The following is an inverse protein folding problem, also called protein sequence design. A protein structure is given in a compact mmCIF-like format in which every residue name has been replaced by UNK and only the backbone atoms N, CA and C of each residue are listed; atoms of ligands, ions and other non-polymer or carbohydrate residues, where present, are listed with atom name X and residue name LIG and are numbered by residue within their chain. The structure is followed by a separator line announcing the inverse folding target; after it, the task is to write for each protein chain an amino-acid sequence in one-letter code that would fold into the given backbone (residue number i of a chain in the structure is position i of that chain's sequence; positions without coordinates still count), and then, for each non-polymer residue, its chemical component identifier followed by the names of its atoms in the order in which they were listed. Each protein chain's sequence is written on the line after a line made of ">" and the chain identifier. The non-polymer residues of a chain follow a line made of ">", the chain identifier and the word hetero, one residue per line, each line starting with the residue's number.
data_IF_939091490022
#
_entry.id   IF_939091490022
#
_cell.length_a   1.000
_cell.length_b   1.000
_cell.length_c   1.000
_cell.angle_alpha   90.00
_cell.angle_beta   90.00
_cell.angle_gamma   90.00
#
_symmetry.space_group_name_H-M   'P 1'
#
loop_
_entity.id
_entity.type
_entity.pdbx_description
1 polymer ?
#
# COMPACT_ATOMS: atom_id res chain seq x y z
N UNK A 1 10.98 4.39 26.04
CA UNK A 1 9.18 4.87 25.62
C UNK A 1 9.50 6.03 24.63
N UNK A 2 9.65 5.97 23.52
CA UNK A 2 10.13 7.10 22.82
C UNK A 2 8.63 7.60 21.92
N UNK A 3 8.21 8.73 23.08
CA UNK A 3 6.78 9.84 22.92
C UNK A 3 7.54 9.88 21.31
N UNK A 4 8.19 10.57 20.56
CA UNK A 4 8.91 10.72 19.44
C UNK A 4 8.50 10.01 18.38
N UNK A 5 8.35 8.76 18.65
CA UNK A 5 8.11 7.47 17.94
C UNK A 5 6.74 7.52 17.25
N UNK A 6 5.76 7.73 18.70
CA UNK A 6 4.05 7.83 18.87
C UNK A 6 3.52 9.06 17.97
N UNK A 7 4.24 10.00 18.30
CA UNK A 7 4.06 11.35 17.81
C UNK A 7 4.27 11.36 16.29
N UNK A 8 5.43 11.06 15.60
CA UNK A 8 5.80 10.79 14.09
C UNK A 8 4.69 9.68 13.55
N UNK A 9 4.30 8.51 13.69
CA UNK A 9 3.07 7.39 13.82
C UNK A 9 1.51 8.04 13.71
N UNK A 10 1.58 9.02 15.06
CA UNK A 10 0.34 9.77 14.87
C UNK A 10 -0.31 10.73 14.13
N UNK A 11 1.02 11.19 13.17
CA UNK A 11 1.20 12.21 12.57
C UNK A 11 0.75 11.76 10.62
N UNK A 12 1.58 10.63 10.82
CA UNK A 12 1.66 9.84 9.23
C UNK A 12 0.04 8.98 9.58
N UNK A 13 -0.73 8.68 10.93
CA UNK A 13 -1.61 8.02 10.80
C UNK A 13 -2.90 8.86 9.86
N UNK A 14 -2.98 10.34 10.38
CA UNK A 14 -3.67 11.47 10.17
C UNK A 14 -3.27 11.59 8.77
N UNK A 15 -1.89 12.05 7.89
CA UNK A 15 -2.28 12.36 6.59
C UNK A 15 -2.40 11.24 5.76
N UNK A 16 -1.99 9.69 5.89
CA UNK A 16 -2.73 9.08 5.28
C UNK A 16 -4.01 8.78 5.69
N UNK A 17 -4.94 8.60 6.57
CA UNK A 17 -6.22 8.83 6.33
C UNK A 17 -7.00 10.00 5.84
N UNK A 18 -6.51 11.11 5.73
CA UNK A 18 -7.35 12.06 5.30
C UNK A 18 -7.24 12.59 3.77
N UNK A 19 -5.58 12.07 3.44
CA UNK A 19 -5.20 12.02 2.31
C UNK A 19 -5.74 10.76 0.77
N UNK A 20 -5.69 9.71 1.56
CA UNK A 20 -7.03 8.30 1.12
C UNK A 20 -8.48 8.52 1.07
N UNK A 21 -8.82 8.74 1.69
CA UNK A 21 -10.30 9.35 1.59
C UNK A 21 -10.39 10.21 0.88
N UNK A 22 -9.37 11.58 0.54
CA UNK A 22 -9.67 12.59 -0.59
C UNK A 22 -9.67 11.73 -1.92
N UNK A 23 -8.72 10.77 -1.99
CA UNK A 23 -8.87 9.95 -3.21
C UNK A 23 -9.89 9.15 -3.62
N UNK A 24 -10.13 8.60 -2.39
CA UNK A 24 -11.70 7.79 -2.46
C UNK A 24 -12.51 8.59 -3.26
N UNK A 25 -12.61 10.27 -2.36
CA UNK A 25 -13.66 10.71 -2.42
C UNK A 25 -14.18 11.31 -4.11
N UNK A 26 -12.43 11.94 -4.88
CA UNK A 26 -12.82 12.11 -6.20
C UNK A 26 -13.04 11.22 -6.97
N UNK A 27 -12.56 9.94 -7.17
CA UNK A 27 -12.72 9.25 -7.79
C UNK A 27 -14.65 9.31 -7.82
N UNK A 28 -15.79 9.14 -6.46
CA UNK A 28 -16.68 8.92 -6.16
C UNK A 28 -17.43 10.05 -7.21
N UNK A 29 -16.86 10.99 -6.79
CA UNK A 29 -17.56 12.42 -7.39
C UNK A 29 -17.33 12.48 -9.00
N UNK A 30 -15.93 12.66 -9.63
CA UNK A 30 -15.90 12.96 -10.58
C UNK A 30 -15.98 11.77 -11.50
N UNK A 31 -16.98 11.48 -12.66
CA UNK A 31 -17.27 10.18 -13.32
C UNK A 31 -16.01 10.14 -14.63
N UNK A 32 -15.31 11.05 -14.53
CA UNK A 32 -14.17 10.56 -16.19
C UNK A 32 -12.81 10.21 -14.94
N UNK A 33 -12.79 9.98 -13.65
CA UNK A 33 -11.65 9.29 -13.10
C UNK A 33 -12.65 7.98 -12.80
N UNK A 34 -13.71 7.02 -13.12
CA UNK A 34 -14.60 6.01 -13.21
C UNK A 34 -13.64 5.30 -14.08
N UNK A 35 -12.31 5.05 -14.20
CA UNK A 35 -11.82 4.06 -14.76
C UNK A 35 -11.02 2.31 -14.13
N UNK A 36 -10.70 1.48 -15.11
CA UNK A 36 -10.08 0.65 -14.28
C UNK A 36 -9.17 0.70 -13.58
N UNK A 37 -7.77 1.83 -14.08
CA UNK A 37 -7.02 2.09 -13.35
C UNK A 37 -7.44 2.55 -11.79
N UNK A 38 -8.02 3.57 -11.95
CA UNK A 38 -8.48 4.48 -10.62
C UNK A 38 -9.08 3.46 -9.64
N UNK A 39 -9.85 2.27 -10.17
CA UNK A 39 -10.40 1.44 -8.97
C UNK A 39 -9.19 0.39 -8.07
N UNK A 40 -7.94 0.19 -8.94
CA UNK A 40 -6.53 -0.37 -8.52
C UNK A 40 -6.27 0.97 -7.34
N UNK A 41 -6.16 2.40 -7.89
CA UNK A 41 -5.84 3.11 -7.06
C UNK A 41 -6.95 3.37 -5.38
N UNK A 42 -7.85 3.30 -5.55
CA UNK A 42 -9.24 3.23 -4.63
C UNK A 42 -8.79 2.49 -3.73
N UNK A 43 -8.60 0.40 -4.40
CA UNK A 43 -8.07 -0.47 -3.63
C UNK A 43 -7.45 -0.63 -2.95
N UNK A 44 -6.10 0.92 -3.10
CA UNK A 44 -5.29 0.56 -2.81
C UNK A 44 -5.14 2.03 -1.61
N UNK A 45 -6.11 2.58 -1.46
CA UNK A 45 -6.61 3.97 -1.00
C UNK A 45 -6.91 3.18 0.36
N UNK A 46 -7.97 2.24 -0.11
CA UNK A 46 -8.26 1.65 1.22
C UNK A 46 -7.61 1.00 2.28
N UNK A 47 -6.88 0.52 1.06
CA UNK A 47 -5.79 0.03 2.34
C UNK A 47 -4.72 0.65 3.01
N UNK A 48 -4.29 1.81 2.61
CA UNK A 48 -3.90 2.95 3.00
C UNK A 48 -4.83 3.72 4.18
N UNK A 49 -5.70 4.16 3.95
CA UNK A 49 -6.58 3.81 4.62
C UNK A 49 -6.90 3.22 6.44
N UNK A 50 -6.80 1.93 6.06
CA UNK A 50 -6.39 0.76 7.06
C UNK A 50 -5.43 0.53 7.66
N UNK A 51 -4.08 1.39 6.87
CA UNK A 51 -3.15 1.60 7.66
C UNK A 51 -2.94 2.58 8.28
N UNK A 52 -3.49 3.85 8.25
CA UNK A 52 -3.58 4.72 9.34
C UNK A 52 -4.65 4.77 10.32
N UNK A 53 -5.81 4.06 10.14
CA UNK A 53 -6.97 3.76 10.78
C UNK A 53 -6.54 2.70 12.33
N UNK A 54 -6.19 1.45 11.59
CA UNK A 54 -5.62 0.24 12.40
C UNK A 54 -4.10 -0.13 12.66
N UNK A 55 -3.36 -0.24 11.60
CA UNK A 55 -2.28 -1.00 10.97
C UNK A 55 -1.50 0.04 12.53
N UNK A 56 -1.42 1.20 12.23
CA UNK A 56 -0.40 2.26 12.86
C UNK A 56 -1.03 2.31 14.69
N UNK A 57 -2.25 2.15 14.87
CA UNK A 57 -2.44 1.97 16.51
C UNK A 57 -2.09 0.36 17.14
N UNK A 58 -1.97 -0.20 15.61
CA UNK A 58 -1.51 -1.91 16.10
C UNK A 58 -0.10 -1.48 16.59
N UNK A 59 0.17 -1.04 15.51
CA UNK A 59 2.01 -1.47 15.72
C UNK A 59 2.35 -0.35 17.00
N UNK A 60 1.69 0.65 16.93
CA UNK A 60 1.97 1.30 18.67
C UNK A 60 1.68 0.63 19.93
N UNK A 61 0.45 -0.09 19.82
CA UNK A 61 0.42 -1.29 21.09
C UNK A 61 1.46 -2.31 20.96
N UNK A 62 1.53 -3.07 19.93
CA UNK A 62 2.96 -3.85 19.78
C UNK A 62 4.48 -3.14 20.40
N UNK A 63 4.76 -1.98 19.93
CA UNK A 63 5.69 -1.42 20.33
C UNK A 63 6.20 -1.47 21.86
N UNK A 64 4.75 -0.64 22.22
CA UNK A 64 5.00 -0.71 23.97
C UNK A 64 4.55 -2.16 24.95
N UNK A 65 4.31 -3.09 24.13
CA UNK A 65 4.58 -4.56 24.71
C UNK A 65 3.47 -5.08 26.03
N UNK A 66 2.33 -4.31 25.12
CA UNK A 66 0.88 -4.50 26.43
C UNK A 66 1.15 -6.06 26.40
N UNK A 67 0.50 -6.28 28.05
CA UNK A 67 0.02 -7.61 28.24
C UNK A 67 -1.22 -8.05 27.49
N UNK A 68 -1.45 -9.29 26.28
CA UNK A 68 -2.14 -9.52 25.96
C UNK A 68 -2.52 -11.07 25.55
N UNK A 69 -3.34 -11.97 25.60
CA UNK A 69 -3.72 -13.24 24.44
C UNK A 69 -2.81 -13.96 23.88
N UNK A 70 -1.88 -14.33 23.60
CA UNK A 70 -1.28 -14.82 22.15
C UNK A 70 -1.97 -14.73 21.10
N UNK A 71 -3.19 -15.27 20.88
CA UNK A 71 -3.70 -15.53 19.55
C UNK A 71 -4.21 -13.41 19.27
N UNK A 72 -4.40 -12.82 20.74
CA UNK A 72 -4.79 -11.36 20.58
C UNK A 72 -3.49 -10.73 19.68
N UNK A 73 -2.41 -10.82 20.30
CA UNK A 73 -1.31 -9.97 19.90
C UNK A 73 -0.83 -10.94 17.94
N UNK A 74 -1.11 -12.13 18.01
CA UNK A 74 -0.69 -12.60 16.47
C UNK A 74 -1.70 -12.01 15.49
N UNK A 75 -2.95 -11.71 16.03
CA UNK A 75 -4.06 -10.63 15.38
C UNK A 75 -3.04 -9.55 14.90
N UNK A 76 -3.21 -8.61 16.05
CA UNK A 76 -2.05 -7.46 15.55
C UNK A 76 -1.30 -7.26 14.91
N UNK A 77 -0.43 -8.33 15.13
CA UNK A 77 0.82 -8.52 13.72
C UNK A 77 0.28 -8.70 12.54
N UNK A 78 -0.54 -9.75 12.60
CA UNK A 78 -0.77 -10.87 11.45
C UNK A 78 -1.83 -9.47 10.44
N UNK A 79 -2.60 -8.34 10.96
CA UNK A 79 -3.48 -7.67 10.16
C UNK A 79 -2.29 -6.73 9.58
N UNK A 80 -1.49 -6.60 9.82
CA UNK A 80 -0.32 -6.00 9.49
C UNK A 80 0.10 -5.96 8.11
N UNK A 81 0.29 -7.48 8.06
CA UNK A 81 0.98 -8.24 6.96
C UNK A 81 -0.59 -7.96 6.06
N UNK A 82 -1.54 -8.30 6.23
CA UNK A 82 -2.33 -8.15 5.38
C UNK A 82 -2.39 -6.87 4.20
N UNK A 83 -2.38 -5.80 5.53
CA UNK A 83 -2.54 -4.50 4.74
C UNK A 83 -1.56 -4.50 3.55
N UNK A 84 -0.29 -4.66 4.14
CA UNK A 84 1.03 -4.83 3.58
C UNK A 84 0.83 -5.70 1.98
N UNK A 85 0.23 -6.86 2.48
CA UNK A 85 0.27 -7.66 1.37
C UNK A 85 -0.63 -7.26 0.01
N UNK A 86 -2.35 -6.37 0.37
CA UNK A 86 -3.18 -5.97 -0.30
C UNK A 86 -2.30 -4.68 -1.01
N UNK A 87 -1.94 -3.84 -0.27
CA UNK A 87 -1.06 -2.70 -0.80
C UNK A 87 0.17 -3.16 -1.87
N UNK A 88 0.85 -4.19 -1.96
CA UNK A 88 1.87 -5.26 -2.94
C UNK A 88 0.79 -5.68 -4.31
N UNK A 89 -0.34 -6.30 -3.76
CA UNK A 89 -0.62 -6.73 -5.36
C UNK A 89 -1.63 -5.86 -6.07
N UNK A 90 -2.50 -4.65 -5.50
CA UNK A 90 -2.72 -3.76 -5.54
C UNK A 90 -1.67 -3.04 -6.50
N UNK A 91 -0.11 -2.54 -6.12
CA UNK A 91 0.64 -1.64 -6.67
C UNK A 91 1.07 -2.78 -8.40
N UNK A 92 1.28 -4.00 -7.99
CA UNK A 92 1.33 -5.14 -9.36
C UNK A 92 0.24 -5.24 -9.95
N UNK A 93 -1.47 -5.20 -9.47
CA UNK A 93 -1.93 -4.86 -10.41
C UNK A 93 -1.98 -3.65 -11.39
N UNK A 94 -1.53 -2.55 -10.71
CA UNK A 94 -1.62 -1.39 -11.44
C UNK A 94 -0.57 -1.34 -12.64
N UNK A 95 0.39 -2.32 -11.90
CA UNK A 95 2.00 -2.00 -13.31
C UNK A 95 1.85 -2.53 -14.59
N UNK A 96 0.60 -3.98 -14.14
CA UNK A 96 -0.32 -4.92 -15.10
C UNK A 96 -1.24 -4.50 -16.22
N UNK A 97 -1.70 -3.29 -15.33
CA UNK A 97 -2.93 -2.49 -16.31
C UNK A 97 -2.19 -1.35 -17.14
N UNK A 98 -1.40 -1.15 -16.21
CA UNK A 98 -0.53 -0.12 -17.52
C UNK A 98 0.51 -0.54 -18.30
N UNK A 99 0.81 -1.69 -18.33
CA UNK A 99 1.34 -2.64 -19.10
C UNK A 99 0.79 -2.66 -20.33
N UNK A 100 -0.52 -3.83 -20.05
CA UNK A 100 -1.58 -3.93 -21.00
C UNK A 100 -2.17 -2.35 -21.73
N UNK A 101 -2.11 -1.43 -21.24
CA UNK A 101 -3.07 0.07 -21.74
C UNK A 101 -1.83 0.52 -22.65
N UNK A 102 -0.22 0.17 -22.42
CA UNK A 102 0.60 0.99 -23.16
C UNK A 102 1.06 0.17 -24.76
N UNK A 103 0.79 -1.64 -24.04
CA UNK A 103 1.23 -2.53 -24.91
C UNK A 103 0.29 -2.95 -26.24
N UNK A 104 -1.54 -2.81 -25.89
CA UNK A 104 -1.92 -3.09 -26.72
C UNK A 104 -3.04 -2.14 -26.55
N UNK A 105 -2.96 -1.00 -26.67
CA UNK A 105 -4.23 0.38 -26.82
C UNK A 105 -5.84 -0.05 -27.05
N UNK A 106 -5.85 -0.82 -28.12
CA UNK A 106 -6.62 -0.86 -29.17
C UNK A 106 -8.27 -2.25 -28.42
N UNK A 107 -7.16 -3.27 -27.65
CA UNK A 107 -7.83 -4.14 -27.12
C UNK A 107 -8.08 -3.74 -25.69
N UNK A 108 -7.16 -3.10 -25.39
CA UNK A 108 -7.64 -2.53 -23.40
C UNK A 108 -8.76 -2.23 -23.23
N UNK A 109 -9.64 -1.24 -23.63
CA UNK A 109 -11.39 -1.10 -23.21
C UNK A 109 -11.80 -2.06 -23.14
N UNK A 110 -11.57 -3.44 -24.06
CA UNK A 110 -12.25 -4.44 -23.90
C UNK A 110 -11.79 -5.54 -23.16
N UNK A 111 -10.65 -5.54 -22.72
CA UNK A 111 -10.40 -6.41 -21.68
C UNK A 111 -9.83 -6.28 -20.47
N UNK A 112 -9.83 -5.01 -19.92
CA UNK A 112 -9.93 -4.38 -18.55
C UNK A 112 -11.36 -3.21 -18.61
N UNK A 113 -12.22 -3.98 -18.26
CA UNK A 113 -13.68 -2.97 -18.01
C UNK A 113 -13.75 -2.94 -16.62
N UNK A 114 -14.42 -2.35 -15.47
CA UNK A 114 -14.59 -2.44 -14.18
C UNK A 114 -15.59 -2.87 -13.95
N UNK A 115 -16.06 -4.18 -14.35
CA UNK A 115 -16.17 -5.33 -13.80
C UNK A 115 -15.29 -6.47 -13.13
N UNK A 116 -14.55 -6.81 -14.23
CA UNK A 116 -13.04 -7.78 -14.46
C UNK A 116 -11.68 -6.91 -13.30
N UNK A 117 -12.42 -5.00 -13.38
CA UNK A 117 -11.12 -4.53 -12.09
C UNK A 117 -11.62 -4.78 -10.54
N UNK A 118 -13.30 -5.26 -10.64
CA UNK A 118 -13.53 -4.93 -9.20
C UNK A 118 -13.45 -6.72 -9.19
N UNK A 119 -13.39 -7.84 -9.82
CA UNK A 119 -13.06 -9.08 -9.50
C UNK A 119 -11.92 -9.26 -9.17
N UNK A 120 -10.82 -8.54 -9.80
CA UNK A 120 -9.38 -8.76 -9.26
C UNK A 120 -9.40 -8.15 -8.28
N UNK A 121 -9.56 -7.30 -7.97
CA UNK A 121 -9.40 -6.48 -6.60
C UNK A 121 -10.39 -7.22 -5.52
N UNK A 122 -11.39 -8.02 -5.31
CA UNK A 122 -11.69 -8.91 -4.75
C UNK A 122 -10.77 -10.56 -4.59
N UNK A 123 -10.37 -11.24 -5.59
CA UNK A 123 -9.17 -12.10 -5.68
C UNK A 123 -8.24 -11.55 -4.56
N UNK A 124 -7.78 -10.61 -4.52
CA UNK A 124 -6.49 -9.79 -4.21
C UNK A 124 -6.79 -9.63 -2.99
N UNK A 125 -7.73 -9.28 -2.40
CA UNK A 125 -7.92 -9.00 -1.19
C UNK A 125 -7.87 -10.77 -0.54
N UNK A 126 -8.66 -11.62 -1.19
CA UNK A 126 -8.97 -12.81 -0.32
C UNK A 126 -7.45 -13.04 -0.29
N UNK A 127 -6.56 -13.52 -1.27
CA UNK A 127 -5.26 -13.51 -1.47
C UNK A 127 -4.62 -13.05 -0.27
N UNK A 128 -4.51 -11.76 0.18
CA UNK A 128 -3.97 -10.82 0.38
C UNK A 128 -3.96 -11.67 2.43
N UNK A 129 -5.59 -11.28 2.50
CA UNK A 129 -5.79 -12.55 3.83
C UNK A 129 -5.45 -13.64 4.01
N UNK A 130 -5.36 -14.41 3.15
CA UNK A 130 -4.89 -15.75 3.41
C UNK A 130 -3.10 -15.96 3.58
N UNK A 131 -2.59 -15.20 3.00
CA UNK A 131 -1.40 -15.32 3.28
C UNK A 131 -0.63 -14.21 3.97
N UNK A 132 -1.39 -13.17 5.05
CA UNK A 132 -1.80 -12.50 6.37
C UNK A 132 -1.31 -13.38 7.09
N UNK A 133 -2.62 -13.85 7.33
CA UNK A 133 -3.37 -15.51 8.31
C UNK A 133 -2.47 -16.36 8.33
N UNK A 134 -1.58 -16.70 7.48
CA UNK A 134 -0.63 -18.05 7.76
C UNK A 134 -0.57 -18.44 8.98
N UNK A 135 -0.01 -17.65 9.81
CA UNK A 135 0.37 -17.58 10.90
C UNK A 135 -0.62 -18.06 11.94
N UNK A 136 -1.80 -17.84 11.99
CA UNK A 136 -2.95 -18.42 12.65
C UNK A 136 -3.20 -19.99 12.35
N UNK A 137 -2.74 -20.19 11.23
CA UNK A 137 -3.02 -21.76 10.73
C UNK A 137 -1.63 -22.92 11.54
N UNK A 138 -0.90 -22.27 12.33
CA UNK A 138 0.15 -23.03 12.74
C UNK A 138 1.86 -22.55 12.72
N UNK A 139 1.76 -21.67 11.77
CA UNK A 139 3.04 -21.15 11.67
C UNK A 139 3.33 -19.70 12.73
N UNK A 140 3.96 -19.99 13.61
CA UNK A 140 3.66 -19.50 14.85
C UNK A 140 4.56 -19.14 15.87
N UNK A 141 4.91 -18.58 16.93
CA UNK A 141 5.61 -18.98 18.11
C UNK A 141 4.89 -19.64 19.57
N UNK A 142 3.58 -19.71 19.20
CA UNK A 142 3.05 -20.27 20.60
C UNK A 142 3.11 -20.88 21.42
N UNK A 143 4.05 -22.20 21.18
CA UNK A 143 4.69 -23.53 21.83
C UNK A 143 5.76 -23.10 22.67
N UNK A 144 6.69 -22.08 21.46
CA UNK A 144 8.04 -21.80 21.92
C UNK A 144 7.94 -20.66 23.28
N UNK A 145 6.68 -19.52 22.53
CA UNK A 145 6.63 -18.15 23.60
C UNK A 145 5.88 -19.10 25.00
N UNK A 146 4.62 -19.86 24.72
CA UNK A 146 4.21 -20.01 26.34
C UNK A 146 5.18 -21.01 26.92
N UNK A 147 5.69 -21.72 26.31
CA UNK A 147 6.50 -23.15 27.50
C UNK A 147 7.09 -22.40 28.09
N UNK A 148 8.03 -21.39 27.41
CA UNK A 148 9.54 -20.59 28.10
C UNK A 148 8.95 -19.75 29.45
N UNK A 149 7.49 -19.66 29.01
CA UNK A 149 7.12 -18.51 30.27
C UNK A 149 6.13 -19.61 31.82
N UNK A 150 6.34 -20.63 31.44
CA UNK A 150 5.06 -21.70 32.69
C UNK A 150 6.78 -22.38 32.84
N UNK A 151 7.76 -22.67 32.87
CA UNK A 151 9.44 -22.99 33.20
C UNK A 151 9.70 -22.07 34.08
N UNK A 152 9.49 -20.50 33.84
CA UNK A 152 9.69 -19.65 34.90
C UNK A 152 8.68 -19.18 35.65
N UNK A 153 7.58 -19.66 36.05
CA UNK A 153 6.84 -19.36 37.03
C UNK A 153 6.74 -20.95 37.43
N UNK A 154 7.35 -22.12 37.28
CA UNK A 154 7.19 -23.07 37.86
C UNK A 154 8.14 -23.74 39.14
N UNK A 155 8.78 -22.49 39.95
CA UNK A 155 9.17 -22.21 41.21
C UNK A 155 8.10 -22.13 42.35
N UNK A 156 6.78 -22.33 41.93
CA UNK A 156 5.58 -22.30 42.74
C UNK A 156 4.54 -23.13 42.11
N UNK A 157 4.22 -24.39 42.59
CA UNK A 157 3.54 -25.45 42.92
C UNK A 157 3.13 -25.98 41.45
N UNK A 158 3.57 -27.26 41.38
CA UNK A 158 3.02 -28.40 40.58
C UNK A 158 1.57 -28.45 41.03
N UNK A 159 0.66 -28.45 39.81
CA UNK A 159 -0.35 -29.60 40.03
C UNK A 159 -1.05 -29.64 38.90
N UNK A 160 -1.15 -31.02 38.11
CA UNK A 160 -1.54 -30.60 36.99
C UNK A 160 -3.01 -30.95 36.61
N UNK A 161 -3.62 -30.36 35.38
CA UNK A 161 -4.83 -30.45 34.59
C UNK A 161 -4.34 -30.10 33.44
N UNK A 162 -5.51 -30.54 32.25
CA UNK A 162 -5.29 -30.43 31.05
C UNK A 162 -6.60 -29.10 30.91
N UNK A 163 -5.48 -27.70 31.39
CA UNK A 163 -6.62 -26.30 31.33
C UNK A 163 -6.20 -25.96 30.21
N UNK A 164 -7.13 -25.24 29.46
CA UNK A 164 -7.10 -24.49 28.13
C UNK A 164 -6.13 -23.35 28.85
N UNK A 165 -4.98 -23.16 28.88
CA UNK A 165 -4.11 -22.31 29.49
C UNK A 165 -3.83 -20.96 28.53
N UNK A 166 -4.90 -19.88 28.87
CA UNK A 166 -4.75 -18.98 28.55
C UNK A 166 -3.23 -18.46 28.42
N UNK A 167 -2.42 -17.82 27.70
CA UNK A 167 -1.12 -17.63 27.14
C UNK A 167 -0.74 -15.82 27.18
N UNK A 168 -1.13 -15.26 28.28
CA UNK A 168 -0.30 -13.89 28.52
C UNK A 168 0.66 -13.60 28.17
N UNK A 169 1.05 -12.56 27.54
CA UNK A 169 2.76 -12.38 27.27
C UNK A 169 2.44 -11.10 27.14
N UNK A 170 3.77 -10.30 26.54
CA UNK A 170 4.42 -8.96 26.76
C UNK A 170 3.87 -8.85 24.97
N UNK A 171 3.48 -8.39 24.27
CA UNK A 171 2.91 -8.36 22.83
C UNK A 171 4.08 -7.53 21.91
N UNK A 172 4.87 -8.27 21.66
CA UNK A 172 6.15 -8.42 20.76
C UNK A 172 5.93 -9.00 19.25
N UNK A 173 6.19 -8.10 18.07
CA UNK A 173 6.43 -8.60 16.89
C UNK A 173 6.83 -10.41 16.72
N UNK A 174 7.90 -9.78 17.26
CA UNK A 174 9.19 -11.68 17.48
C UNK A 174 8.81 -12.33 18.60
N UNK A 175 7.52 -11.74 19.10
CA UNK A 175 7.66 -13.15 20.15
C UNK A 175 6.03 -13.59 19.53
N UNK A 176 5.71 -13.34 18.63
CA UNK A 176 4.29 -14.38 17.90
C UNK A 176 4.21 -14.35 16.60
N UNK A 177 5.08 -13.40 15.93
CA UNK A 177 5.56 -14.12 14.37
C UNK A 177 7.09 -14.74 14.21
N UNK A 178 6.89 -15.93 13.53
CA UNK A 178 8.34 -16.45 13.37
C UNK A 178 9.04 -15.82 12.29
N UNK A 179 10.03 -15.39 12.47
CA UNK A 179 11.15 -15.00 11.64
C UNK A 179 11.36 -15.94 10.25
N UNK A 180 11.70 -17.15 10.71
CA UNK A 180 11.60 -17.97 9.48
C UNK A 180 10.23 -17.52 8.13
N UNK A 181 8.97 -17.67 8.88
CA UNK A 181 7.60 -17.02 7.58
C UNK A 181 8.10 -15.86 7.41
N UNK A 182 8.29 -14.68 8.38
CA UNK A 182 8.61 -13.67 7.69
C UNK A 182 10.40 -13.26 6.66
N UNK A 183 11.04 -14.08 6.41
CA UNK A 183 12.04 -14.13 5.60
C UNK A 183 11.74 -15.23 4.45
N UNK A 184 11.23 -16.26 4.77
CA UNK A 184 11.17 -17.16 3.53
C UNK A 184 9.59 -17.36 2.70
N UNK A 185 9.16 -16.87 3.69
CA UNK A 185 7.65 -16.99 3.01
C UNK A 185 7.20 -15.48 2.57
N UNK A 186 7.17 -14.53 3.78
CA UNK A 186 6.37 -13.41 3.71
C UNK A 186 7.60 -12.42 2.41
N UNK A 187 8.90 -12.27 2.80
CA UNK A 187 9.94 -11.42 1.77
C UNK A 187 10.39 -12.40 0.71
N UNK A 188 10.81 -13.29 0.66
CA UNK A 188 11.40 -14.08 -0.69
C UNK A 188 10.10 -14.81 -1.64
N UNK A 189 9.08 -14.66 -1.00
CA UNK A 189 7.73 -15.48 -1.95
C UNK A 189 6.74 -14.82 -2.29
N UNK A 190 6.39 -13.64 -1.24
CA UNK A 190 5.31 -12.65 -1.47
C UNK A 190 5.45 -11.19 -1.68
N UNK A 191 7.05 -10.82 -1.13
CA UNK A 191 7.09 -9.54 -1.36
C UNK A 191 8.21 -9.11 -2.71
N UNK A 192 9.12 -10.02 -2.71
CA UNK A 192 10.34 -10.05 -3.76
C UNK A 192 10.02 -10.34 -5.26
N UNK A 193 9.36 -11.19 -5.46
CA UNK A 193 9.04 -11.27 -7.17
C UNK A 193 8.32 -10.67 -7.49
N UNK A 194 6.81 -9.81 -6.51
CA UNK A 194 6.47 -8.71 -7.18
C UNK A 194 7.26 -7.51 -7.49
N UNK A 195 7.82 -7.14 -6.35
CA UNK A 195 8.78 -6.03 -6.91
C UNK A 195 9.61 -6.45 -8.13
N UNK A 196 10.40 -7.38 -8.06
CA UNK A 196 10.75 -7.86 -9.49
C UNK A 196 9.85 -7.69 -10.49
N UNK A 197 9.07 -8.19 -10.77
CA UNK A 197 7.45 -7.98 -11.93
C UNK A 197 7.28 -6.57 -11.66
N UNK A 198 7.36 -5.72 -11.31
CA UNK A 198 6.99 -5.00 -11.27
C UNK A 198 8.29 -4.11 -11.86
N UNK A 199 9.20 -4.28 -11.22
CA UNK A 199 10.24 -3.32 -12.29
C UNK A 199 11.09 -3.85 -13.64
N UNK A 200 10.43 -5.03 -13.78
CA UNK A 200 10.53 -5.43 -15.44
C UNK A 200 9.61 -5.16 -15.93
N UNK A 201 8.14 -5.16 -15.56
CA UNK A 201 7.22 -4.20 -16.39
C UNK A 201 7.51 -2.71 -16.71
N UNK A 202 8.16 -2.11 -15.88
CA UNK A 202 8.01 -0.71 -15.90
C UNK A 202 9.39 -0.64 -16.82
N UNK A 203 10.26 -1.49 -16.76
CA UNK A 203 11.78 -1.31 -17.52
C UNK A 203 11.36 -1.62 -19.01
N UNK A 204 10.44 -2.34 -18.92
CA UNK A 204 10.22 -2.81 -20.46
C UNK A 204 8.91 -1.40 -21.20
N UNK A 205 8.16 -1.20 -19.78
CA UNK A 205 7.42 0.45 -20.82
C UNK A 205 8.64 1.67 -21.25
N UNK A 206 9.07 1.68 -19.93
CA UNK A 206 10.26 2.61 -20.54
C UNK A 206 11.05 2.27 -21.51
N UNK A 207 11.69 1.13 -22.10
CA UNK A 207 12.48 1.41 -22.92
C UNK A 207 11.26 1.21 -24.55
N UNK A 208 10.41 0.49 -24.32
CA UNK A 208 9.23 1.70 -25.51
C UNK A 208 8.79 2.77 -25.36
N UNK A 209 8.57 3.32 -24.34
CA UNK A 209 8.61 5.12 -24.55
C UNK A 209 10.11 5.68 -25.29
N UNK A 210 11.11 5.41 -24.95
CA UNK A 210 12.67 5.69 -25.65
C UNK A 210 12.60 5.49 -26.81
N UNK A 211 12.41 4.24 -27.41
CA UNK A 211 11.98 3.49 -28.55
C UNK A 211 10.89 4.42 -29.37
N UNK A 212 9.51 4.45 -29.00
CA UNK A 212 8.61 5.35 -29.65
C UNK A 212 9.48 7.26 -29.92
N UNK A 213 9.97 7.79 -28.78
CA UNK A 213 10.58 8.93 -28.64
C UNK A 213 11.75 9.13 -29.85
N UNK A 214 12.24 8.26 -29.90
CA UNK A 214 13.48 8.23 -31.02
C UNK A 214 12.78 8.14 -32.55
N UNK A 215 11.69 6.73 -32.47
CA UNK A 215 10.90 7.07 -33.60
C UNK A 215 9.88 8.39 -34.01
N UNK A 216 9.77 9.17 -33.49
CA UNK A 216 9.50 10.42 -33.85
C UNK A 216 10.26 11.70 -34.23
N UNK A 217 10.77 11.47 -33.43
CA UNK A 217 12.07 12.19 -34.36
C UNK A 217 13.31 11.74 -35.45
N UNK A 218 12.42 10.66 -36.07
CA UNK A 218 13.13 10.15 -36.78
C UNK A 218 12.05 10.66 -37.79
N UNK A 219 10.43 10.41 -37.53
CA UNK A 219 9.73 10.44 -38.55
C UNK A 219 9.08 11.67 -38.68
N UNK A 220 9.47 12.87 -37.86
CA UNK A 220 9.50 14.63 -38.72
C UNK A 220 9.39 14.40 -40.58
N UNK A 221 9.64 13.70 -40.96
CA UNK A 221 9.61 13.96 -42.16
C UNK A 221 8.03 13.74 -42.83
N UNK A 222 7.56 12.50 -42.16
CA UNK A 222 6.26 11.73 -42.89
C UNK A 222 4.76 12.00 -41.80
N UNK A 223 4.22 12.71 -42.85
CA UNK A 223 2.72 13.42 -42.34
C UNK A 223 2.00 12.27 -42.29
N UNK A 224 1.37 11.44 -41.21
CA UNK A 224 0.85 9.99 -40.47
C UNK A 224 0.75 9.80 -39.19
N UNK A 225 -0.53 10.08 -38.64
CA UNK A 225 -0.93 8.94 -37.01
C UNK A 225 -0.74 10.01 -36.09
N UNK A 226 -0.81 11.64 -36.32
CA UNK A 226 -0.29 12.59 -34.96
C UNK A 226 -1.39 12.09 -33.72
N UNK A 227 -2.68 11.85 -34.02
CA UNK A 227 -3.73 11.26 -32.73
C UNK A 227 -3.11 9.58 -32.34
N UNK A 228 -2.84 9.11 -32.48
CA UNK A 228 -2.48 7.21 -31.96
C UNK A 228 -1.14 8.05 -31.01
N UNK A 229 0.10 8.79 -31.40
CA UNK A 229 0.90 9.06 -30.98
C UNK A 229 0.50 9.75 -29.59
N UNK A 230 -0.33 11.14 -29.99
CA UNK A 230 -1.02 11.74 -28.47
C UNK A 230 -1.64 11.00 -27.46
N UNK A 231 -2.11 10.10 -27.77
CA UNK A 231 -2.96 9.08 -26.71
C UNK A 231 -1.88 7.76 -26.13
N UNK A 232 -0.91 7.30 -26.76
CA UNK A 232 0.10 7.05 -26.15
C UNK A 232 1.15 7.69 -25.35
N UNK A 233 1.56 8.84 -25.67
CA UNK A 233 2.87 9.87 -25.13
C UNK A 233 1.58 9.67 -23.98
N UNK A 234 0.40 10.16 -23.97
CA UNK A 234 -0.78 10.33 -22.72
C UNK A 234 -0.21 9.54 -21.30
N UNK A 235 -0.23 8.01 -21.99
CA UNK A 235 -0.50 6.94 -21.18
C UNK A 235 1.30 6.41 -21.05
N UNK A 236 2.05 7.23 -21.50
CA UNK A 236 3.24 6.72 -21.14
C UNK A 236 3.94 7.89 -19.81
N UNK A 237 3.11 8.73 -19.79
CA UNK A 237 3.38 10.32 -18.39
C UNK A 237 2.27 9.73 -17.34
N UNK A 238 1.38 8.91 -17.51
CA UNK A 238 1.09 7.86 -16.14
C UNK A 238 1.21 7.32 -16.10
N UNK A 239 2.12 6.40 -17.00
CA UNK A 239 2.98 5.07 -16.35
C UNK A 239 4.20 5.68 -15.57
N UNK A 240 4.75 6.76 -15.84
CA UNK A 240 5.98 7.41 -15.98
C UNK A 240 5.64 8.06 -14.04
N UNK A 241 4.62 8.79 -13.74
CA UNK A 241 4.15 9.02 -12.59
C UNK A 241 3.80 7.97 -11.64
N UNK A 242 3.26 6.36 -12.43
CA UNK A 242 3.11 5.20 -10.99
C UNK A 242 4.23 4.75 -11.20
N UNK A 243 5.34 4.70 -11.82
CA UNK A 243 6.15 4.30 -11.70
C UNK A 243 7.10 4.50 -10.50
N UNK A 244 6.96 5.86 -10.15
CA UNK A 244 7.46 6.70 -9.08
C UNK A 244 6.84 5.87 -7.74
N UNK A 245 5.52 6.05 -7.72
CA UNK A 245 4.88 4.78 -6.73
C UNK A 245 5.43 3.91 -6.37
N UNK A 246 5.72 2.68 -7.10
CA UNK A 246 6.43 1.60 -6.84
C UNK A 246 8.04 1.68 -6.58
N UNK A 247 8.62 2.43 -6.92
CA UNK A 247 9.94 2.96 -6.53
C UNK A 247 9.80 3.26 -5.12
N UNK A 248 8.84 4.16 -4.66
CA UNK A 248 8.87 4.83 -3.46
C UNK A 248 8.50 3.50 -2.16
N UNK A 249 7.26 2.98 -2.93
CA UNK A 249 6.85 1.24 -1.74
C UNK A 249 8.83 0.15 -1.42
N UNK A 250 9.14 0.19 -2.30
CA UNK A 250 10.18 -0.69 -2.24
C UNK A 250 11.55 0.25 -1.82
N UNK A 251 11.76 1.82 -1.82
CA UNK A 251 12.24 2.34 -0.80
C UNK A 251 12.11 2.24 0.36
N UNK A 252 10.60 2.55 0.94
CA UNK A 252 10.02 2.33 2.26
C UNK A 252 9.97 0.77 3.11
N UNK A 253 9.89 0.05 1.94
CA UNK A 253 9.81 -1.54 2.72
C UNK A 253 10.88 -2.16 2.60
N UNK A 254 12.05 -2.14 1.54
CA UNK A 254 12.87 -2.96 2.10
C UNK A 254 13.54 -3.17 3.17
N UNK A 255 14.36 -1.56 3.59
CA UNK A 255 14.79 -1.93 5.05
C UNK A 255 14.13 -2.47 6.26
N UNK A 256 12.63 -2.58 6.18
CA UNK A 256 12.97 -3.20 7.42
C UNK A 256 12.32 -4.82 6.74
N UNK A 257 12.33 -5.14 5.82
CA UNK A 257 12.98 -7.01 5.01
C UNK A 257 14.04 -7.38 5.20
N UNK A 258 15.05 -6.48 4.73
CA UNK A 258 16.33 -6.57 5.11
C UNK A 258 16.56 -6.42 6.84
N UNK A 259 16.68 -5.75 7.67
CA UNK A 259 16.42 -6.27 8.96
C UNK A 259 16.17 -7.20 9.69
N UNK A 260 14.72 -7.65 8.84
CA UNK A 260 14.22 -9.23 9.11
C UNK A 260 15.40 -10.50 8.78
N UNK A 261 15.82 -10.28 7.62
CA UNK A 261 16.70 -11.24 7.03
C UNK A 261 18.43 -10.92 7.82
N UNK A 262 18.59 -9.95 8.43
CA UNK A 262 19.14 -9.54 9.33
C UNK A 262 19.78 -10.50 10.94
N UNK A 263 18.26 -10.15 11.17
CA UNK A 263 17.78 -10.91 12.51
C UNK A 263 17.77 -12.43 11.98
N UNK A 264 17.49 -12.75 11.10
CA UNK A 264 17.79 -14.48 11.11
C UNK A 264 18.40 -15.08 10.73
N UNK A 265 19.80 -14.05 9.86
CA UNK A 265 20.70 -15.20 9.16
C UNK A 265 22.04 -14.20 10.20
N UNK A 266 21.81 -13.39 10.81
CA UNK A 266 23.01 -12.94 12.05
C UNK A 266 22.40 -12.56 13.35
N UNK A 267 22.29 -13.97 14.12
CA UNK A 267 21.78 -13.47 15.56
C UNK A 267 22.25 -12.70 16.39
N UNK A 268 23.86 -12.49 16.79
CA UNK A 268 24.91 -11.71 17.39
C UNK A 268 24.34 -10.72 16.99
N UNK A 269 24.35 -9.90 15.58
CA UNK A 269 24.19 -8.32 15.44
C UNK A 269 23.57 -7.99 16.22
N UNK A 270 23.79 -7.41 17.58
CA UNK A 270 22.96 -6.31 17.97
C UNK A 270 22.14 -5.33 17.27
N UNK A 271 20.77 -5.28 17.37
CA UNK A 271 20.00 -4.51 16.36
C UNK A 271 19.86 -3.30 17.42
N UNK A 272 20.04 -1.55 16.59
CA UNK A 272 20.12 -1.07 16.93
C UNK A 272 17.91 -0.78 17.10
N UNK A 273 17.40 -0.44 18.05
CA UNK A 273 16.01 -0.09 18.34
C UNK A 273 15.68 1.10 17.23
N UNK A 274 16.81 2.09 17.09
CA UNK A 274 15.87 3.33 16.68
C UNK A 274 16.30 2.77 15.10
N UNK A 275 17.29 2.00 14.66
CA UNK A 275 17.20 1.55 13.32
C UNK A 275 15.58 0.51 12.95
N UNK A 276 15.18 0.04 13.40
CA UNK A 276 14.11 -0.41 13.72
C UNK A 276 12.84 -0.07 13.52
N UNK A 277 12.87 1.11 14.59
CA UNK A 277 11.44 2.50 14.35
C UNK A 277 11.68 3.09 13.17
N UNK A 278 12.97 3.28 12.80
CA UNK A 278 12.81 4.26 11.57
C UNK A 278 12.46 3.54 10.26
N UNK A 279 12.55 2.32 10.19
CA UNK A 279 12.19 1.31 9.14
C UNK A 279 10.22 0.64 9.31
N UNK A 280 10.16 1.04 9.87
CA UNK A 280 8.65 0.44 11.13
C UNK A 280 8.52 2.15 10.39
N UNK A 281 8.16 3.35 10.65
CA UNK A 281 8.22 4.74 10.37
C UNK A 281 8.04 5.14 9.11
N UNK A 282 8.84 4.72 8.30
CA UNK A 282 9.72 4.68 6.93
C UNK A 282 8.16 3.61 5.92
N UNK A 283 8.35 2.76 6.43
CA UNK A 283 6.77 1.98 5.58
C UNK A 283 5.71 2.20 5.87
N UNK A 284 5.38 2.61 6.58
CA UNK A 284 3.99 3.44 7.23
C UNK A 284 3.67 4.79 6.33
N UNK A 285 5.06 5.61 6.61
CA UNK A 285 5.06 6.79 5.82
C UNK A 285 4.82 6.45 4.29
N UNK A 286 4.61 5.64 3.63
CA UNK A 286 4.58 4.86 1.82
C UNK A 286 2.64 5.27 1.94
N UNK A 287 1.75 4.89 3.30
CA UNK A 287 0.71 4.97 2.71
C UNK A 287 -0.30 6.37 3.01
N UNK A 288 0.96 7.39 3.26
CA UNK A 288 0.89 9.29 3.48
C UNK A 288 0.96 10.03 2.26
N UNK A 289 1.84 9.15 1.18
CA UNK A 289 3.19 9.34 0.19
C UNK A 289 1.93 9.60 -1.53
N UNK A 290 1.18 8.81 -1.24
CA UNK A 290 0.61 8.12 -2.36
C UNK A 290 -0.75 9.46 -2.73
N UNK A 291 -1.05 10.11 -1.68
CA UNK A 291 -2.20 11.10 -2.25
C UNK A 291 -1.37 12.36 -2.86
N UNK A 292 0.03 12.92 -1.97
CA UNK A 292 0.61 13.79 -2.34
C UNK A 292 1.54 13.40 -4.18
N UNK A 293 1.85 12.38 -4.23
CA UNK A 293 2.62 12.08 -5.80
C UNK A 293 0.86 12.30 -6.71
N UNK A 294 -0.25 12.08 -6.23
CA UNK A 294 -1.69 12.19 -7.04
C UNK A 294 -1.83 13.34 -7.36
N UNK A 295 -1.82 14.11 -6.58
CA UNK A 295 -1.56 15.41 -6.31
C UNK A 295 -0.94 16.67 -7.85
N UNK A 296 0.60 15.85 -7.31
CA UNK A 296 1.80 16.13 -8.25
C UNK A 296 1.80 15.98 -9.40
N UNK A 297 1.36 14.86 -9.86
CA UNK A 297 1.60 14.15 -11.10
C UNK A 297 0.51 13.93 -12.11
N UNK A 298 -0.66 13.45 -11.41
CA UNK A 298 -2.12 13.51 -12.17
C UNK A 298 -3.03 14.34 -12.27
N UNK A 299 -3.16 15.19 -12.84
CA UNK A 299 -3.70 16.55 -13.90
C UNK A 299 -5.05 16.51 -13.15
N UNK A 300 -5.96 15.40 -13.23
CA UNK A 300 -7.48 15.08 -13.11
C UNK A 300 -7.68 15.04 -11.69
N UNK A 301 -6.47 14.55 -10.98
CA UNK A 301 -6.82 14.12 -9.28
C UNK A 301 -6.65 15.21 -8.88
N UNK A 302 -5.54 16.09 -9.58
CA UNK A 302 -5.35 17.90 -8.89
C UNK A 302 -6.24 18.61 -8.99
N UNK A 303 -6.69 18.49 -10.24
CA UNK A 303 -7.75 19.41 -10.36
C UNK A 303 -9.59 19.00 -9.65
N UNK A 304 -9.51 17.71 -9.42
CA UNK A 304 -10.71 17.43 -8.74
C UNK A 304 -10.32 17.66 -7.23
N UNK A 305 -8.92 17.42 -6.72
CA UNK A 305 -8.75 18.17 -5.18
C UNK A 305 -8.95 19.44 -5.17
N UNK A 306 -8.71 20.10 -6.43
CA UNK A 306 -9.01 21.43 -5.60
C UNK A 306 -10.58 21.97 -5.72
N UNK A 307 -11.03 21.47 -6.77
CA UNK A 307 -12.52 21.28 -6.22
C UNK A 307 -13.24 21.31 -5.06
N UNK A 308 -12.55 20.09 -4.94
CA UNK A 308 -13.34 19.42 -3.76
C UNK A 308 -13.06 20.74 -2.01
N UNK A 309 -11.63 20.52 -2.01
CA UNK A 309 -10.95 21.42 -1.03
C UNK A 309 -11.71 23.16 -1.16
N UNK A 310 -11.72 23.33 -2.32
CA UNK A 310 -12.55 24.98 -2.45
C UNK A 310 -14.24 25.09 -2.47
N UNK A 311 -15.07 23.91 -2.71
CA UNK A 311 -16.25 23.75 -2.54
C UNK A 311 -16.63 23.27 -0.98
N UNK A 312 -15.96 22.48 -0.32
CA UNK A 312 -16.50 21.82 1.04
C UNK A 312 -15.32 22.07 1.74
N UNK A 313 -14.03 22.37 1.75
CA UNK A 313 -13.35 22.90 2.68
C UNK A 313 -12.98 24.76 3.53
N UNK A 314 -13.02 25.05 2.37
CA UNK A 314 -12.41 26.41 2.14
C UNK A 314 -14.40 27.54 2.15
N UNK A 315 -15.42 26.22 1.91
CA UNK A 315 -16.95 27.27 2.10
C UNK A 315 -17.16 28.29 0.85
N UNK A 316 -16.08 28.17 -0.13
CA UNK A 316 -16.23 29.07 -1.30
C UNK A 316 -17.04 28.15 -2.55
N UNK A 317 -18.56 28.71 -2.44
CA UNK A 317 -19.71 28.73 -2.97
C UNK A 317 -19.20 29.11 -4.36
N UNK A 318 -18.94 28.43 -5.71
CA UNK A 318 -18.80 28.80 -6.92
C UNK A 318 -19.89 29.93 -7.19
N UNK A 319 -19.78 30.75 -6.79
CA UNK A 319 -21.36 31.64 -7.17
C UNK A 319 -20.53 31.88 -8.94
N UNK A 320 -20.20 31.14 -9.66
CA UNK A 320 -19.59 31.52 -11.44
C UNK A 320 -20.54 30.41 -12.16
N UNK A 321 -21.78 29.98 -11.47
CA UNK A 321 -22.91 29.69 -12.68
C UNK A 321 -24.66 30.01 -12.69
N UNK A 322 -24.12 31.42 -11.77
CA UNK A 322 -25.27 32.37 -11.63
C UNK A 322 -25.09 33.72 -12.45
N UNK A 323 -23.67 33.92 -12.73
CA UNK A 323 -23.72 35.13 -13.44
C UNK A 323 -23.79 34.86 -14.77
N UNK A 324 -23.93 34.16 -15.54
CA UNK A 324 -23.59 33.53 -17.41
C UNK A 324 -25.60 32.90 -17.00
N UNK A 325 -26.18 33.00 -16.40
CA UNK A 325 -27.65 33.16 -16.88
C UNK A 325 -28.69 34.02 -16.72
N UNK A 326 -27.69 34.84 -16.15
CA UNK A 326 -29.12 36.54 -15.60
C UNK A 326 -28.82 37.19 -16.80
N UNK A 327 -27.54 37.36 -18.20
CA UNK A 327 -26.71 38.32 -19.22
C UNK A 327 -27.29 37.93 -20.41
N UNK A 328 -28.14 36.66 -20.65
CA UNK A 328 -29.15 36.74 -21.86
C UNK A 328 -30.43 36.10 -21.53
N UNK A 329 -30.99 36.61 -21.42
CA UNK A 329 -32.48 36.71 -21.86
C UNK A 329 -32.78 38.26 -22.75
N UNK A 330 -32.33 38.78 -22.85
CA UNK A 330 -33.02 40.46 -22.87
C UNK A 330 -31.53 41.09 -24.16
N UNK A 331 -31.32 41.08 -25.16
CA UNK A 331 -30.84 41.56 -26.22
C UNK A 331 -31.18 40.94 -27.55
#
# INVERSE_FOLDING_TARGET
>A
MNAFYIVIEVVIAVLSISGNVLVCWAVAINTTLKNATNYFLVSLAVADILVGCLAIPFAITISIGIDLDFYGCLFLACFLLVLTQSSIFSLLAIAIDRYVAVKIPLRYKELMTGKTAREIIAILWILSFVIGLIPFFGWNLKHASCRNRSSAADNTTRAGGDLIQSCNLRCFFESVVDMHYMVYFNFFVCVLPPLLIMLGIYLKIFTVARKQLRQIELKCVGNGDSHHHGLLQKEIRVAKSLSIIVGLFAVCWLPVHILNCLTLFYEELGKPEIVMYVAIILSHANSAVNPIIYAYRIQDFRNTFRKILTQHVLCRREELEQITMTIDPLL
#
